data_IF_284850931551
#
_entry.id   IF_284850931551
#
_cell.length_a   1.000
_cell.length_b   1.000
_cell.length_c   1.000
_cell.angle_alpha   90.00
_cell.angle_beta   90.00
_cell.angle_gamma   90.00
#
_symmetry.space_group_name_H-M   'P 1'
#
loop_
_entity.id
_entity.type
_entity.pdbx_description
1 polymer ?
#
# COMPACT_ATOMS: atom_id res chain seq x y z
N UNK A 1 -13.05 -11.01 -5.75
CA UNK A 1 -12.77 -10.57 -4.28
C UNK A 1 -11.52 -10.02 -4.54
N UNK A 2 -11.02 -8.67 -3.99
CA UNK A 2 -9.18 -8.36 -4.29
C UNK A 2 -9.45 -7.46 -5.59
N UNK A 3 -9.05 -6.00 -5.62
CA UNK A 3 -8.56 -5.63 -6.22
C UNK A 3 -7.31 -4.60 -6.15
N UNK A 4 -6.01 -5.04 -6.75
CA UNK A 4 -4.86 -4.40 -6.27
C UNK A 4 -3.79 -4.96 -5.41
N UNK A 5 -2.87 -4.44 -4.67
CA UNK A 5 -1.41 -5.02 -4.43
C UNK A 5 -2.16 -5.84 -2.95
N UNK A 6 -1.72 -7.10 -2.90
CA UNK A 6 -2.08 -7.93 -1.17
C UNK A 6 -0.44 -7.75 -0.67
N UNK A 7 -1.32 -7.17 0.80
CA UNK A 7 0.02 -7.05 1.71
C UNK A 7 -0.27 -8.22 2.73
N UNK A 8 0.72 -9.23 2.80
CA UNK A 8 1.15 -10.21 3.87
C UNK A 8 2.07 -9.97 5.02
N UNK A 9 1.77 -9.62 6.26
CA UNK A 9 2.49 -9.47 7.08
C UNK A 9 2.32 -11.13 7.98
N UNK A 10 3.24 -12.20 7.89
CA UNK A 10 3.10 -13.64 7.86
C UNK A 10 3.27 -13.43 9.79
N UNK A 11 4.03 -12.21 10.33
CA UNK A 11 4.56 -12.52 12.04
C UNK A 11 3.00 -12.20 12.48
N UNK A 12 2.29 -11.36 12.19
CA UNK A 12 0.99 -10.75 12.52
C UNK A 12 0.06 -11.60 12.61
N UNK A 13 0.38 -12.43 11.42
CA UNK A 13 -0.67 -13.17 10.25
C UNK A 13 -1.82 -12.21 9.53
N UNK A 14 -1.56 -10.97 9.33
CA UNK A 14 -2.08 -10.30 8.74
C UNK A 14 -2.47 -10.00 7.26
N UNK A 15 -3.24 -10.22 6.40
CA UNK A 15 -3.86 -9.92 5.25
C UNK A 15 -4.49 -8.60 4.93
N UNK A 16 -3.92 -7.95 4.39
CA UNK A 16 -4.50 -6.51 3.61
C UNK A 16 -4.69 -6.48 2.06
N UNK A 17 -5.85 -6.75 1.91
CA UNK A 17 -6.31 -6.58 0.46
C UNK A 17 -7.23 -5.18 0.35
N UNK A 18 -6.83 -4.21 -0.93
CA UNK A 18 -7.69 -3.76 -1.44
C UNK A 18 -8.80 -4.25 -2.03
N UNK A 19 -10.15 -3.26 -1.79
CA UNK A 19 -11.65 -4.36 -2.32
C UNK A 19 -11.76 -2.95 -3.01
N UNK A 20 -13.12 -3.14 -4.09
CA UNK A 20 -13.80 -2.04 -4.44
C UNK A 20 -15.77 -3.57 -4.12
N UNK A 21 -16.47 -2.57 -3.43
CA UNK A 21 -17.64 -3.22 -3.24
C UNK A 21 -18.52 -2.87 -1.94
N UNK A 22 -17.85 -2.07 -1.29
CA UNK A 22 -18.29 -1.55 0.17
C UNK A 22 -19.32 -2.79 0.99
N UNK A 23 -19.60 -2.37 1.66
CA UNK A 23 -20.47 -3.27 2.97
C UNK A 23 -20.72 -4.70 1.88
N UNK A 24 -21.62 -4.04 0.74
CA UNK A 24 -22.29 -5.93 0.32
C UNK A 24 -20.66 -6.67 0.43
N UNK A 25 -20.05 -6.44 0.04
CA UNK A 25 -18.47 -7.31 -0.09
C UNK A 25 -18.04 -8.15 0.91
N UNK A 26 -18.10 -7.17 2.00
CA UNK A 26 -18.15 -7.71 3.41
C UNK A 26 -18.83 -8.87 3.72
N UNK A 27 -20.40 -8.77 3.74
CA UNK A 27 -21.60 -9.64 4.32
C UNK A 27 -21.21 -11.13 2.87
N UNK A 28 -20.58 -10.69 2.18
CA UNK A 28 -19.96 -11.83 0.90
C UNK A 28 -18.86 -12.68 1.50
N UNK A 29 -18.24 -12.09 1.86
CA UNK A 29 -17.24 -12.89 2.38
C UNK A 29 -17.05 -13.19 4.15
N UNK A 30 -18.06 -12.96 4.65
CA UNK A 30 -18.58 -13.48 5.90
C UNK A 30 -19.41 -14.74 5.45
N UNK A 31 -20.00 -14.61 4.50
CA UNK A 31 -20.69 -15.90 4.42
C UNK A 31 -20.20 -17.16 3.96
N UNK A 32 -18.56 -16.62 3.17
CA UNK A 32 -17.83 -17.62 2.40
C UNK A 32 -16.85 -17.90 3.76
N UNK A 33 -16.63 -17.35 4.42
CA UNK A 33 -15.66 -18.02 5.46
C UNK A 33 -16.86 -18.98 6.55
N UNK A 34 -17.86 -18.83 6.61
CA UNK A 34 -18.61 -19.21 7.92
C UNK A 34 -18.90 -20.74 6.66
N UNK A 35 -19.12 -20.58 5.31
CA UNK A 35 -19.51 -22.10 4.62
C UNK A 35 -18.16 -22.80 4.66
N UNK A 36 -16.78 -22.43 5.08
CA UNK A 36 -15.38 -23.01 4.95
C UNK A 36 -15.55 -23.50 6.34
N UNK A 37 -16.20 -23.09 7.42
CA UNK A 37 -16.07 -23.46 9.01
C UNK A 37 -14.93 -22.29 9.35
N UNK A 38 -14.54 -21.45 8.91
CA UNK A 38 -13.10 -20.54 9.72
C UNK A 38 -14.65 -19.57 10.46
N UNK A 39 -13.83 -19.97 11.90
CA UNK A 39 -14.76 -18.81 12.55
C UNK A 39 -14.10 -17.39 12.59
N UNK A 40 -14.71 -16.20 12.86
CA UNK A 40 -14.59 -15.04 12.79
C UNK A 40 -15.03 -14.77 14.53
N UNK A 41 -13.19 -14.02 15.24
CA UNK A 41 -13.36 -13.79 16.34
C UNK A 41 -14.37 -11.52 16.37
N UNK A 42 -13.72 -10.84 15.50
CA UNK A 42 -14.14 -9.89 15.64
C UNK A 42 -14.30 -9.18 13.68
N UNK A 43 -15.31 -8.07 13.82
CA UNK A 43 -15.65 -7.47 12.35
C UNK A 43 -15.58 -6.17 13.00
N UNK A 44 -14.72 -5.22 12.17
CA UNK A 44 -14.97 -3.89 12.30
C UNK A 44 -15.05 -3.04 10.75
N UNK A 45 -16.12 -2.12 11.35
CA UNK A 45 -16.49 -1.74 10.06
C UNK A 45 -15.76 0.18 10.53
N UNK A 46 -15.40 0.96 9.49
CA UNK A 46 -14.83 2.26 9.94
C UNK A 46 -15.62 3.17 8.64
N UNK A 47 -16.46 4.14 9.10
CA UNK A 47 -16.73 5.01 8.21
C UNK A 47 -15.70 6.40 8.14
N UNK A 48 -15.65 6.55 6.82
CA UNK A 48 -14.33 7.38 6.06
C UNK A 48 -14.65 8.88 7.18
N UNK A 49 -13.95 9.67 7.29
CA UNK A 49 -14.24 10.97 7.83
C UNK A 49 -13.83 11.89 6.55
N UNK A 50 -14.50 13.24 6.96
CA UNK A 50 -14.70 14.21 5.95
C UNK A 50 -13.14 14.05 5.19
N UNK A 51 -11.98 14.60 6.05
CA UNK A 51 -10.04 14.41 5.90
C UNK A 51 -9.94 13.24 4.64
N UNK A 52 -10.32 12.05 5.44
CA UNK A 52 -10.49 10.66 4.56
C UNK A 52 -10.66 11.34 3.25
N UNK A 53 -11.59 11.99 2.99
CA UNK A 53 -12.14 12.10 1.22
C UNK A 53 -11.35 13.24 1.09
N UNK A 54 -11.41 14.08 1.93
CA UNK A 54 -10.45 15.54 1.27
C UNK A 54 -8.75 15.18 0.53
N UNK A 55 -8.39 14.30 1.44
CA UNK A 55 -6.92 13.40 1.49
C UNK A 55 -7.21 12.59 0.06
N UNK A 56 -8.35 12.02 -0.53
CA UNK A 56 -8.48 11.14 -1.13
C UNK A 56 -8.58 11.97 -2.34
N UNK A 57 -9.44 12.93 -2.82
CA UNK A 57 -9.90 14.28 -3.48
C UNK A 57 -8.46 15.07 -4.31
N UNK A 58 -7.62 15.12 -2.73
CA UNK A 58 -6.68 16.39 -2.74
C UNK A 58 -5.17 15.83 -3.37
N UNK A 59 -5.68 14.37 -3.44
CA UNK A 59 -4.01 13.56 -3.56
C UNK A 59 -2.97 13.45 -2.69
N UNK A 60 -2.91 14.34 -1.46
CA UNK A 60 -2.15 14.36 -0.71
C UNK A 60 -2.67 13.16 0.47
N UNK A 61 -1.78 11.86 0.75
CA UNK A 61 -1.57 11.40 1.88
C UNK A 61 -1.09 11.58 3.03
N UNK A 62 -2.10 12.24 4.06
CA UNK A 62 -0.77 12.54 5.48
C UNK A 62 -1.66 10.98 6.50
N UNK A 63 -0.11 10.58 6.29
CA UNK A 63 0.09 9.44 7.46
C UNK A 63 -1.20 9.55 8.40
N UNK A 64 -1.86 8.80 8.90
CA UNK A 64 -2.81 8.48 10.39
C UNK A 64 -2.18 7.53 10.87
N UNK A 65 -1.68 8.78 11.92
CA UNK A 65 -0.84 8.06 12.91
C UNK A 65 -2.26 7.56 14.21
N UNK A 66 -2.02 6.58 14.52
CA UNK A 66 -3.41 5.99 14.93
C UNK A 66 -2.91 6.23 16.97
N UNK A 67 -4.02 7.41 17.08
CA UNK A 67 -3.67 8.12 18.66
C UNK A 67 -5.45 7.34 19.18
N UNK A 68 -4.57 6.15 19.77
CA UNK A 68 -5.26 5.62 21.14
C UNK A 68 -4.43 5.28 22.23
N UNK A 69 -5.01 6.60 23.24
CA UNK A 69 -4.77 6.61 24.88
C UNK A 69 -3.11 7.26 25.49
N UNK A 70 -3.69 7.81 25.73
CA UNK A 70 -3.03 8.64 27.06
C UNK A 70 -1.68 8.68 27.61
N UNK A 71 -1.07 9.54 27.88
CA UNK A 71 0.37 9.93 28.86
C UNK A 71 1.28 10.77 28.79
N UNK A 72 0.90 11.86 29.61
CA UNK A 72 1.87 12.77 30.35
C UNK A 72 2.87 14.06 29.42
N UNK A 73 2.54 15.07 29.86
CA UNK A 73 3.18 16.38 29.40
C UNK A 73 4.79 16.27 29.91
N UNK A 74 5.37 16.61 29.00
CA UNK A 74 7.01 17.45 28.82
C UNK A 74 7.68 17.49 27.70
N UNK A 75 7.97 18.95 27.27
CA UNK A 75 8.36 19.22 26.25
C UNK A 75 9.42 18.57 25.71
N UNK A 76 9.86 18.26 24.40
CA UNK A 76 11.07 18.90 23.81
C UNK A 76 10.78 19.62 22.53
N UNK A 77 11.62 21.06 22.11
CA UNK A 77 11.43 21.50 20.97
C UNK A 77 12.90 21.08 20.03
N UNK A 78 12.75 20.46 19.15
CA UNK A 78 13.79 20.20 18.47
C UNK A 78 14.59 21.14 17.57
N UNK A 79 15.91 20.90 17.74
CA UNK A 79 16.72 22.34 17.68
C UNK A 79 16.99 22.09 16.03
N UNK A 80 16.83 23.14 14.75
CA UNK A 80 17.05 22.74 13.70
C UNK A 80 18.52 23.61 13.23
N UNK A 81 19.48 22.14 12.81
CA UNK A 81 20.89 22.54 11.66
C UNK A 81 20.78 21.70 11.27
N UNK A 82 20.65 21.77 10.02
CA UNK A 82 21.92 20.85 8.98
C UNK A 82 22.63 22.18 7.91
N UNK A 83 23.84 22.69 8.43
CA UNK A 83 24.80 22.93 7.41
C UNK A 83 25.42 22.18 6.38
N UNK A 84 25.64 22.30 5.01
CA UNK A 84 26.42 21.70 4.27
C UNK A 84 25.59 20.24 4.06
N UNK A 85 25.56 19.98 2.39
CA UNK A 85 25.81 19.83 1.23
C UNK A 85 26.20 20.35 -0.01
N UNK A 86 26.50 20.64 -0.50
CA UNK A 86 27.06 21.27 -2.03
C UNK A 86 27.26 20.14 -2.75
N UNK A 87 26.81 20.39 -4.31
CA UNK A 87 26.83 18.86 -5.08
C UNK A 87 27.68 18.54 -5.63
N UNK A 88 27.78 17.11 -5.72
CA UNK A 88 28.88 16.65 -6.90
C UNK A 88 27.91 15.73 -8.03
N UNK A 89 28.17 16.15 -9.23
CA UNK A 89 28.20 15.49 -10.22
C UNK A 89 28.38 14.20 -10.74
N UNK A 90 27.39 13.53 -11.04
CA UNK A 90 28.10 12.29 -12.36
C UNK A 90 26.64 12.14 -13.46
N UNK A 91 26.12 12.80 -14.40
CA UNK A 91 26.56 12.44 -15.62
C UNK A 91 27.23 11.04 -15.85
N UNK A 92 26.19 10.79 -17.04
CA UNK A 92 26.99 9.05 -17.60
C UNK A 92 26.30 7.86 -17.20
N UNK A 93 25.48 6.99 -18.04
CA UNK A 93 25.60 6.64 -19.50
C UNK A 93 24.23 5.90 -19.88
N UNK A 94 23.70 6.13 -20.80
CA UNK A 94 22.62 5.48 -21.63
C UNK A 94 23.56 4.05 -21.88
N UNK A 95 22.81 3.14 -21.51
CA UNK A 95 23.59 1.70 -22.56
C UNK A 95 21.68 1.21 -23.11
N UNK A 96 21.65 1.36 -23.87
CA UNK A 96 20.12 0.55 -25.17
C UNK A 96 21.00 -0.52 -25.51
N UNK A 97 21.17 -1.45 -25.19
CA UNK A 97 21.56 -2.26 -25.39
C UNK A 97 20.67 -3.47 -26.64
N UNK A 98 20.82 -3.38 -27.85
CA UNK A 98 20.44 -4.31 -29.14
C UNK A 98 20.07 -5.66 -28.44
N UNK A 99 18.71 -5.48 -28.93
CA UNK A 99 18.55 -7.41 -29.27
C UNK A 99 18.00 -7.59 -30.92
N UNK A 100 18.88 -7.89 -31.53
CA UNK A 100 18.66 -8.42 -33.11
C UNK A 100 18.48 -10.21 -32.55
N UNK A 101 16.91 -10.30 -32.97
CA UNK A 101 16.89 -12.21 -33.01
C UNK A 101 17.03 -11.93 -34.89
N UNK A 102 17.54 -12.95 -35.13
CA UNK A 102 17.72 -13.32 -36.29
C UNK A 102 17.05 -14.80 -36.38
N UNK A 103 17.10 -15.00 -37.80
CA UNK A 103 16.50 -16.65 -37.67
C UNK A 103 15.23 -16.72 -38.29
N UNK A 104 14.39 -16.69 -39.00
CA UNK A 104 13.21 -17.43 -40.15
C UNK A 104 13.99 -17.79 -41.13
N UNK A 105 14.67 -19.11 -41.15
CA UNK A 105 15.18 -19.80 -42.44
C UNK A 105 14.78 -21.52 -42.40
N UNK A 106 13.72 -21.85 -43.18
CA UNK A 106 13.41 -23.07 -43.68
C UNK A 106 12.09 -23.67 -42.90
N UNK A 107 11.12 -24.12 -44.11
CA UNK A 107 11.34 -25.02 -44.71
C UNK A 107 9.68 -25.11 -45.55
N UNK A 108 10.06 -25.21 -47.20
CA UNK A 108 10.06 -26.64 -47.76
C UNK A 108 8.51 -26.83 -48.05
N UNK A 109 8.38 -26.85 -49.77
CA UNK A 109 7.48 -27.67 -50.58
C UNK A 109 6.41 -26.72 -50.83
#
# INVERSE_FOLDING_TARGET
FGKGDTTVEEHTRKLTVPVTGGAKLLAEVIRELDGRGIEIDDIGLRRPTLDDVFLSLTGHVAEVKDEGVAGDARGRKPKKDPAKKDPAKNETAQTETAQTETAQAEATQ
#
